data_IF_345008689286
#
_entry.id   IF_345008689286
#
_cell.length_a   1.000
_cell.length_b   1.000
_cell.length_c   1.000
_cell.angle_alpha   90.00
_cell.angle_beta   90.00
_cell.angle_gamma   90.00
#
_symmetry.space_group_name_H-M   'P 1'
#
loop_
_entity.id
_entity.type
_entity.pdbx_description
1 polymer ?
#
# COMPACT_ATOMS: atom_id res chain seq x y z
N UNK A 1 14.59 -5.64 -20.21
CA UNK A 1 13.33 -4.95 -19.78
C UNK A 1 13.22 -5.25 -17.93
N UNK A 2 12.84 -4.50 -17.61
CA UNK A 2 12.32 -4.71 -16.15
C UNK A 2 11.33 -5.30 -15.53
N UNK A 3 11.35 -6.41 -14.27
CA UNK A 3 10.27 -6.30 -13.73
C UNK A 3 9.97 -5.39 -12.86
N UNK A 4 8.62 -5.14 -12.26
CA UNK A 4 7.89 -4.65 -10.84
C UNK A 4 6.93 -5.73 -9.92
N UNK A 5 7.53 -5.99 -8.75
CA UNK A 5 5.89 -6.61 -7.87
C UNK A 5 5.55 -5.27 -7.14
N UNK A 6 4.34 -5.29 -6.68
CA UNK A 6 3.26 -4.09 -6.24
C UNK A 6 2.45 -4.91 -5.21
N UNK A 7 2.47 -4.26 -4.19
CA UNK A 7 1.71 -5.26 -2.60
C UNK A 7 0.84 -3.62 -2.90
N UNK A 8 -0.36 -4.59 -2.52
CA UNK A 8 -1.83 -3.31 -2.45
C UNK A 8 -1.79 -3.13 -0.92
N UNK A 9 -2.49 -2.15 -0.71
CA UNK A 9 -2.88 -1.25 0.53
C UNK A 9 -4.54 -1.90 0.94
N UNK A 10 -4.90 -1.32 2.22
CA UNK A 10 -6.43 -1.87 2.37
C UNK A 10 -7.47 -1.82 1.49
N UNK A 11 -8.55 -2.78 1.60
CA UNK A 11 -9.29 -2.43 0.68
C UNK A 11 -9.88 -3.57 -0.01
N UNK A 12 -8.94 -4.67 -0.82
CA UNK A 12 -9.14 -5.78 -1.07
C UNK A 12 -9.13 -7.06 -0.19
N UNK A 13 -8.70 -6.92 1.57
CA UNK A 13 -8.68 -8.16 2.09
C UNK A 13 -10.61 -8.97 2.16
N UNK A 14 -10.47 -10.23 2.70
CA UNK A 14 -11.11 -10.39 2.73
C UNK A 14 -10.88 -11.97 3.72
N UNK A 15 -11.91 -12.86 4.34
CA UNK A 15 -12.25 -13.59 5.33
C UNK A 15 -11.54 -14.63 4.31
N UNK A 16 -10.35 -15.03 5.34
CA UNK A 16 -9.93 -16.82 4.97
C UNK A 16 -8.79 -16.29 3.75
N UNK A 17 -8.18 -15.10 3.53
CA UNK A 17 -7.27 -14.99 2.66
C UNK A 17 -5.95 -15.81 3.74
N UNK A 18 -5.62 -15.88 4.54
CA UNK A 18 -4.52 -16.76 4.81
C UNK A 18 -4.54 -17.93 4.48
N UNK A 19 -6.18 -18.77 4.79
CA UNK A 19 -5.80 -20.12 4.58
C UNK A 19 -5.25 -21.40 3.75
N UNK A 20 -5.42 -20.52 2.69
CA UNK A 20 -4.21 -21.26 1.08
C UNK A 20 -2.47 -20.45 1.42
N UNK A 21 -2.56 -20.40 2.06
CA UNK A 21 -0.84 -19.79 2.34
C UNK A 21 0.30 -21.15 2.78
N UNK A 22 1.34 -20.89 2.33
CA UNK A 22 1.91 -21.91 2.92
C UNK A 22 2.33 -21.75 4.54
N UNK A 23 2.19 -23.19 4.49
CA UNK A 23 2.76 -23.67 6.94
C UNK A 23 4.07 -23.03 6.97
N UNK A 24 4.67 -22.82 6.48
CA UNK A 24 5.88 -21.95 7.35
C UNK A 24 5.84 -20.47 7.18
N UNK A 25 5.24 -20.06 6.49
CA UNK A 25 5.35 -18.23 6.39
C UNK A 25 4.19 -18.01 7.59
N UNK A 26 3.08 -18.90 7.68
CA UNK A 26 2.26 -18.61 9.26
C UNK A 26 2.68 -18.69 10.05
N UNK A 27 3.78 -19.78 10.39
CA UNK A 27 4.24 -20.24 11.48
C UNK A 27 5.28 -19.29 11.75
N UNK A 28 6.27 -18.88 11.16
CA UNK A 28 7.23 -17.92 10.80
C UNK A 28 6.15 -16.46 11.17
N UNK A 29 5.74 -16.13 11.11
CA UNK A 29 4.82 -14.94 11.20
C UNK A 29 4.10 -15.27 12.54
N UNK A 30 3.45 -16.39 13.16
CA UNK A 30 2.83 -16.91 14.22
C UNK A 30 3.78 -16.44 15.61
N UNK A 31 4.87 -16.74 14.94
CA UNK A 31 6.10 -17.00 16.09
C UNK A 31 6.57 -15.77 16.48
N UNK A 32 6.30 -14.65 15.37
CA UNK A 32 7.17 -13.44 15.12
C UNK A 32 6.41 -12.07 16.24
N UNK A 33 4.23 -12.98 16.12
CA UNK A 33 3.67 -12.51 16.87
C UNK A 33 3.15 -12.70 18.34
N UNK A 34 3.68 -13.95 18.48
CA UNK A 34 3.27 -14.59 19.83
C UNK A 34 1.56 -15.14 19.66
N UNK A 35 1.13 -15.33 18.44
CA UNK A 35 -0.28 -15.37 18.36
C UNK A 35 -0.49 -16.15 17.23
N UNK A 36 -1.67 -17.20 17.25
CA UNK A 36 -2.06 -17.88 15.54
C UNK A 36 -2.57 -17.09 14.87
N UNK A 37 -1.56 -16.67 13.80
CA UNK A 37 -2.34 -15.81 12.57
C UNK A 37 -3.05 -16.21 11.97
N UNK A 38 -3.45 -16.95 12.00
CA UNK A 38 -4.71 -17.62 10.90
C UNK A 38 -6.28 -17.24 11.82
N UNK A 39 -5.82 -16.29 13.27
CA UNK A 39 -7.20 -16.06 13.74
C UNK A 39 -7.72 -14.48 12.84
N UNK A 40 -6.52 -14.03 12.38
CA UNK A 40 -6.75 -12.66 12.06
C UNK A 40 -7.61 -12.13 10.63
N UNK A 41 -7.78 -13.80 10.05
CA UNK A 41 -8.98 -13.37 9.10
C UNK A 41 -9.85 -13.50 8.79
N UNK A 42 -10.70 -13.54 10.15
CA UNK A 42 -12.24 -13.96 9.92
C UNK A 42 -13.00 -12.77 9.75
N UNK A 43 -13.59 -12.78 9.60
CA UNK A 43 -15.14 -11.47 8.98
C UNK A 43 -15.30 -10.70 10.28
N UNK A 44 -14.72 -11.04 11.35
CA UNK A 44 -15.00 -10.48 12.95
C UNK A 44 -13.55 -9.71 13.02
N UNK A 45 -12.41 -10.45 12.91
CA UNK A 45 -11.20 -10.20 12.84
C UNK A 45 -10.47 -8.86 11.81
N UNK A 46 -11.08 -8.93 10.60
CA UNK A 46 -10.82 -8.02 9.70
C UNK A 46 -11.56 -6.65 9.94
N UNK A 47 -12.43 -6.59 10.84
CA UNK A 47 -13.03 -5.27 11.46
C UNK A 47 -11.96 -4.12 12.14
N UNK A 48 -10.77 -5.09 12.38
CA UNK A 48 -9.82 -4.72 13.01
C UNK A 48 -8.56 -4.26 11.96
N UNK A 49 -8.44 -2.69 11.95
CA UNK A 49 -7.68 -2.20 11.29
C UNK A 49 -5.95 -2.60 11.18
N UNK A 50 -5.42 -3.50 12.24
CA UNK A 50 -4.28 -3.91 13.01
C UNK A 50 -4.35 -5.64 12.22
N UNK A 51 -5.34 -6.28 12.14
CA UNK A 51 -5.88 -7.56 11.91
C UNK A 51 -5.39 -7.23 10.03
N UNK A 52 -6.08 -6.40 9.77
CA UNK A 52 -6.00 -6.26 8.09
C UNK A 52 -5.03 -5.88 7.61
N UNK A 53 -4.03 -4.87 8.10
CA UNK A 53 -2.66 -4.41 8.11
C UNK A 53 -1.76 -6.40 8.06
N UNK A 54 -1.98 -6.85 8.94
CA UNK A 54 -0.85 -8.08 9.18
C UNK A 54 -1.30 -9.20 8.13
N UNK A 55 -2.62 -9.32 8.09
CA UNK A 55 -3.00 -10.04 6.47
C UNK A 55 -2.40 -9.83 5.05
N UNK A 56 -2.14 -8.45 5.25
CA UNK A 56 -2.08 -8.34 3.58
C UNK A 56 -0.38 -8.05 3.74
N UNK A 57 0.40 -7.94 4.71
CA UNK A 57 1.67 -8.25 4.89
C UNK A 57 2.37 -9.75 4.77
N UNK A 58 1.18 -10.34 5.54
CA UNK A 58 1.56 -11.86 5.58
C UNK A 58 1.31 -12.27 3.80
N UNK A 59 0.58 -11.84 3.65
CA UNK A 59 -0.31 -12.77 1.98
C UNK A 59 0.97 -11.81 1.25
N UNK A 60 1.42 -10.85 1.12
CA UNK A 60 2.28 -9.99 -0.19
C UNK A 60 3.73 -10.64 0.05
N UNK A 61 4.14 -11.19 1.20
CA UNK A 61 5.56 -11.96 1.79
C UNK A 61 5.00 -13.38 1.01
N UNK A 62 3.98 -14.13 1.61
CA UNK A 62 3.95 -15.51 1.37
C UNK A 62 3.92 -15.77 -0.93
N UNK A 63 3.09 -15.10 -1.24
CA UNK A 63 3.03 -14.56 -2.35
C UNK A 63 4.30 -14.57 -3.54
N UNK A 64 4.94 -13.43 -3.15
CA UNK A 64 6.33 -13.02 -3.83
C UNK A 64 7.47 -14.25 -3.17
N UNK A 65 7.47 -15.17 -2.24
CA UNK A 65 8.06 -16.10 -2.39
C UNK A 65 7.75 -17.23 -2.87
N UNK A 66 6.50 -17.84 -3.59
CA UNK A 66 6.13 -18.11 -3.98
C UNK A 66 6.47 -18.13 -6.11
N UNK A 67 6.37 -16.97 -6.12
CA UNK A 67 7.41 -16.87 -7.76
C UNK A 67 8.64 -17.24 -7.96
N UNK A 68 9.31 -17.71 -6.77
CA UNK A 68 10.94 -18.23 -7.12
C UNK A 68 11.50 -17.60 -7.91
N UNK A 69 11.52 -15.66 -7.75
CA UNK A 69 12.22 -15.18 -8.88
C UNK A 69 12.76 -13.72 -7.89
N UNK A 70 13.80 -13.12 -8.11
CA UNK A 70 14.36 -12.14 -7.89
C UNK A 70 13.52 -10.74 -8.55
N UNK A 71 12.66 -9.70 -8.18
CA UNK A 71 12.47 -8.84 -9.54
C UNK A 71 13.15 -7.78 -9.32
N UNK A 72 13.16 -6.86 -10.04
CA UNK A 72 14.50 -5.44 -10.41
C UNK A 72 13.71 -4.34 -9.14
N UNK A 73 12.48 -4.56 -9.75
CA UNK A 73 11.84 -3.44 -8.63
C UNK A 73 10.62 -3.74 -7.31
N UNK A 74 10.78 -2.99 -6.60
CA UNK A 74 9.15 -3.71 -5.83
C UNK A 74 8.59 -2.27 -5.19
N UNK A 75 7.16 -2.28 -5.02
CA UNK A 75 6.72 -1.01 -4.67
C UNK A 75 5.54 -1.47 -3.85
N UNK A 76 5.25 -0.62 -2.99
CA UNK A 76 4.06 -0.73 -1.81
C UNK A 76 2.94 0.43 -1.42
N UNK A 77 1.70 0.32 -1.75
CA UNK A 77 0.99 1.19 -1.39
C UNK A 77 0.51 1.21 0.18
N UNK A 78 0.55 2.40 1.03
CA UNK A 78 0.42 2.27 2.04
C UNK A 78 1.10 1.55 3.29
N UNK A 79 0.45 0.47 3.80
CA UNK A 79 1.02 -1.15 4.53
C UNK A 79 1.29 -2.02 3.49
N UNK A 80 1.23 -1.77 2.01
CA UNK A 80 2.12 -2.94 0.85
C UNK A 80 3.54 -2.44 0.52
N UNK A 81 4.07 -1.13 1.36
CA UNK A 81 5.15 -0.99 1.84
C UNK A 81 6.48 -1.58 2.24
N UNK A 82 5.61 -2.24 3.52
CA UNK A 82 6.24 -3.25 4.57
C UNK A 82 6.62 -5.01 3.65
N UNK A 83 6.00 -5.45 3.28
CA UNK A 83 6.00 -6.79 2.49
C UNK A 83 7.03 -6.26 1.17
N UNK A 84 7.09 -4.94 0.22
CA UNK A 84 7.98 -4.71 -0.63
C UNK A 84 9.24 -4.58 0.07
N UNK A 85 9.61 -3.96 1.40
CA UNK A 85 10.42 -3.99 1.97
C UNK A 85 11.06 -5.36 2.30
N UNK A 86 10.42 -6.11 2.74
CA UNK A 86 10.99 -7.48 3.15
C UNK A 86 11.25 -8.16 1.88
N UNK A 87 10.57 -8.18 0.80
CA UNK A 87 11.36 -8.87 -0.68
C UNK A 87 12.64 -8.08 -1.20
N UNK A 88 12.41 -7.00 -0.63
CA UNK A 88 13.76 -5.75 -1.27
C UNK A 88 14.94 -6.39 -0.16
N UNK A 89 15.05 -7.58 1.01
CA UNK A 89 15.62 -7.50 1.65
C UNK A 89 16.28 -6.36 2.81
N UNK A 90 15.57 -5.76 2.51
CA UNK A 90 15.73 -4.39 3.86
C UNK A 90 15.37 -4.69 4.95
N UNK A 91 14.16 -5.15 5.11
CA UNK A 91 13.62 -5.38 6.65
C UNK A 91 13.47 -6.94 6.67
N UNK A 92 13.77 -7.48 7.69
CA UNK A 92 13.62 -8.88 8.13
C UNK A 92 11.89 -9.53 8.34
N UNK A 93 11.19 -10.35 8.10
CA UNK A 93 9.85 -10.43 8.06
C UNK A 93 9.44 -10.72 9.36
N UNK A 94 10.12 -11.21 10.48
CA UNK A 94 9.60 -11.20 12.15
C UNK A 94 9.77 -9.95 12.18
N UNK A 95 10.18 -8.89 11.97
CA UNK A 95 10.46 -7.50 12.67
C UNK A 95 9.37 -6.71 11.84
N UNK A 96 9.17 -6.73 10.51
CA UNK A 96 7.79 -6.50 9.71
C UNK A 96 6.79 -6.70 10.43
N UNK A 97 6.34 -7.95 10.86
CA UNK A 97 5.31 -8.78 11.68
C UNK A 97 5.22 -7.79 13.09
N UNK A 98 5.89 -7.43 13.80
CA UNK A 98 6.05 -6.78 14.88
C UNK A 98 5.94 -5.33 15.05
N UNK A 99 6.18 -4.40 14.05
CA UNK A 99 6.18 -3.00 13.40
C UNK A 99 4.59 -2.71 12.80
N UNK A 100 4.60 -3.78 11.97
CA UNK A 100 2.73 -4.03 11.11
C UNK A 100 1.83 -3.93 12.38
N UNK A 101 1.83 -4.84 13.26
CA UNK A 101 1.18 -5.51 14.49
C UNK A 101 0.89 -3.73 15.45
N UNK A 102 1.93 -2.67 15.71
CA UNK A 102 2.42 -1.64 16.32
C UNK A 102 1.22 -0.71 15.10
N UNK A 103 1.95 -0.54 14.19
CA UNK A 103 1.30 0.30 13.07
C UNK A 103 -0.03 -0.01 13.18
N UNK A 104 -0.44 -0.93 12.41
CA UNK A 104 -1.94 -1.31 12.71
C UNK A 104 -2.92 -0.11 14.12
N UNK A 105 -2.16 -0.72 14.84
CA UNK A 105 -2.66 -0.55 16.60
C UNK A 105 -2.84 0.75 16.64
N UNK A 106 -1.74 1.64 16.48
CA UNK A 106 -1.49 3.04 16.48
C UNK A 106 -2.21 4.12 15.24
N UNK A 107 -2.34 3.47 14.31
CA UNK A 107 -3.68 3.89 13.33
C UNK A 107 -5.07 3.96 14.00
N UNK A 108 -5.70 2.13 14.50
CA UNK A 108 -6.83 2.59 14.92
C UNK A 108 -7.28 3.10 15.89
N UNK A 109 -5.82 3.63 16.83
CA UNK A 109 -6.29 4.40 18.30
C UNK A 109 -6.27 5.78 17.61
N UNK A 110 -6.20 5.90 17.25
CA UNK A 110 -5.70 7.71 16.60
C UNK A 110 -7.07 8.40 16.41
N UNK A 111 -7.89 7.93 15.79
CA UNK A 111 -9.54 8.37 15.17
C UNK A 111 -9.97 7.48 14.59
N UNK A 112 -10.91 7.15 16.27
CA UNK A 112 -11.84 5.86 16.40
C UNK A 112 -12.92 6.35 15.94
N UNK A 113 -13.58 7.61 15.41
CA UNK A 113 -14.92 7.80 15.32
C UNK A 113 -14.54 9.09 14.30
N UNK A 114 -15.80 9.67 13.49
CA UNK A 114 -15.89 11.14 12.78
C UNK A 114 -14.76 11.06 11.33
N UNK A 115 -13.98 9.97 11.55
CA UNK A 115 -13.20 10.39 10.32
C UNK A 115 -13.32 9.62 9.63
N UNK A 116 -12.41 9.24 8.56
CA UNK A 116 -11.84 8.38 7.52
C UNK A 116 -11.21 9.06 5.97
N UNK A 117 -11.83 8.23 5.25
CA UNK A 117 -11.56 8.33 3.59
C UNK A 117 -12.20 8.52 2.91
N UNK A 118 -12.32 9.29 1.72
CA UNK A 118 -13.23 9.16 0.00
C UNK A 118 -12.63 9.05 -0.67
N UNK A 119 -12.71 8.11 -1.47
CA UNK A 119 -12.11 8.04 -3.16
C UNK A 119 -13.18 9.34 -4.12
N UNK A 120 -11.98 10.47 -4.53
CA UNK A 120 -12.87 11.38 -5.84
C UNK A 120 -12.32 10.90 -7.11
N UNK A 121 -13.19 10.74 -7.62
CA UNK A 121 -13.64 9.80 -9.43
C UNK A 121 -13.87 10.63 -10.12
N UNK A 122 -13.57 11.26 -11.05
CA UNK A 122 -13.65 11.69 -12.60
C UNK A 122 -13.58 13.62 -12.65
N UNK A 123 -12.89 14.06 -11.03
CA UNK A 123 -12.41 14.94 -10.96
C UNK A 123 -10.94 15.14 -10.86
N UNK A 124 -10.35 16.29 -12.11
CA UNK A 124 -8.89 16.80 -11.86
C UNK A 124 -8.69 17.43 -10.64
N UNK A 125 -6.81 16.64 -10.46
CA UNK A 125 -6.59 16.87 -9.12
C UNK A 125 -5.97 18.58 -8.58
N UNK A 126 -5.78 19.09 -9.31
CA UNK A 126 -5.88 20.46 -9.07
C UNK A 126 -7.26 20.94 -8.73
N UNK A 127 -8.28 20.66 -9.44
CA UNK A 127 -9.37 21.33 -8.48
C UNK A 127 -10.15 20.88 -7.54
N UNK A 128 -9.62 19.39 -7.09
CA UNK A 128 -9.66 18.65 -5.51
C UNK A 128 -8.79 19.83 -4.71
N UNK A 129 -7.48 20.21 -5.37
CA UNK A 129 -6.78 20.57 -4.35
C UNK A 129 -7.60 22.02 -3.80
N UNK A 130 -7.84 22.75 -5.09
CA UNK A 130 -8.79 24.06 -4.64
C UNK A 130 -9.87 23.69 -3.58
N UNK A 131 -10.40 22.83 -4.08
CA UNK A 131 -11.71 22.38 -3.10
C UNK A 131 -11.46 22.33 -1.73
N UNK A 132 -10.34 21.37 -1.82
CA UNK A 132 -9.69 21.19 -0.28
C UNK A 132 -8.71 22.31 0.67
N UNK A 133 -8.66 23.06 -0.14
CA UNK A 133 -8.09 24.52 0.29
C UNK A 133 -9.21 25.21 1.20
N UNK A 134 -10.80 25.38 -0.14
CA UNK A 134 -11.98 26.59 0.56
C UNK A 134 -12.29 25.74 1.76
N UNK A 135 -12.69 24.22 2.05
CA UNK A 135 -13.10 23.51 3.02
C UNK A 135 -12.29 23.36 4.35
N UNK A 136 -11.45 22.95 4.10
CA UNK A 136 -10.40 22.58 5.28
C UNK A 136 -10.37 24.01 6.32
N UNK A 137 -10.46 23.36 7.88
CA UNK A 137 -10.46 23.88 8.78
C UNK A 137 -10.28 23.49 10.06
N UNK A 138 -9.11 24.09 10.84
CA UNK A 138 -9.14 22.93 11.89
C UNK A 138 -9.44 22.33 12.93
N UNK A 139 -10.55 22.54 13.02
CA UNK A 139 -12.14 21.65 13.86
C UNK A 139 -12.66 21.12 12.67
N UNK A 140 -12.45 20.69 11.55
CA UNK A 140 -13.14 20.02 10.35
C UNK A 140 -12.01 19.18 9.76
N UNK A 141 -10.67 18.87 9.70
CA UNK A 141 -9.74 18.88 8.65
C UNK A 141 -9.87 17.84 7.64
N UNK A 142 -9.36 18.01 6.56
CA UNK A 142 -9.50 17.39 5.27
C UNK A 142 -7.91 17.83 4.42
N UNK A 143 -7.77 16.70 4.42
CA UNK A 143 -6.46 17.25 3.32
C UNK A 143 -6.20 15.98 1.93
N UNK A 144 -5.62 16.15 1.11
CA UNK A 144 -5.14 15.08 -0.03
C UNK A 144 -4.47 13.46 0.53
N UNK A 145 -4.86 12.74 0.46
CA UNK A 145 -4.19 11.29 0.55
C UNK A 145 -3.58 10.66 -0.13
N UNK A 146 -3.86 10.17 -1.37
CA UNK A 146 -3.64 9.64 -2.51
C UNK A 146 -3.90 10.55 -3.91
N UNK A 147 -2.22 10.07 -4.73
CA UNK A 147 -2.62 10.45 -5.86
C UNK A 147 -2.70 9.49 -6.75
N UNK A 148 -3.69 8.94 -7.42
CA UNK A 148 -3.94 7.42 -7.79
C UNK A 148 -3.94 7.79 -9.32
N UNK A 149 -4.40 8.92 -10.28
CA UNK A 149 -4.47 9.02 -11.60
C UNK A 149 -4.50 10.65 -11.35
N UNK A 150 -4.81 11.15 -12.66
CA UNK A 150 -5.07 12.74 -13.29
C UNK A 150 -6.15 12.76 -12.34
N UNK A 151 -7.49 12.20 -12.73
CA UNK A 151 -8.53 12.05 -12.26
C UNK A 151 -8.89 11.21 -11.08
N UNK A 152 -8.34 11.05 -10.41
CA UNK A 152 -8.89 9.89 -9.60
C UNK A 152 -7.84 9.86 -8.50
N UNK A 153 -8.51 10.68 -6.71
CA UNK A 153 -7.35 10.60 -5.92
C UNK A 153 -8.75 10.15 -4.64
N UNK A 154 -8.01 10.09 -3.38
CA UNK A 154 -8.48 10.04 -2.20
C UNK A 154 -8.11 10.88 -1.26
N UNK A 155 -8.92 11.36 -0.51
CA UNK A 155 -8.85 12.53 0.41
C UNK A 155 -9.18 11.92 1.93
N UNK A 156 -8.65 12.49 2.80
CA UNK A 156 -8.55 12.15 4.17
C UNK A 156 -8.93 13.27 5.24
N UNK A 157 -10.24 12.79 6.58
CA UNK A 157 -9.94 13.73 7.35
C UNK A 157 -11.26 13.59 8.08
N UNK A 158 -12.12 14.96 8.68
CA UNK A 158 -13.78 14.56 9.10
C UNK A 158 -14.69 14.15 8.34
N UNK A 159 -15.48 13.36 9.18
CA UNK A 159 -16.70 13.20 8.05
C UNK A 159 -17.29 14.77 7.82
N UNK A 160 -17.38 15.38 8.07
CA UNK A 160 -17.76 16.66 7.96
C UNK A 160 -17.67 17.41 6.97
N UNK A 161 -15.76 17.31 6.72
CA UNK A 161 -15.21 18.24 5.68
C UNK A 161 -15.39 17.26 4.43
N UNK A 162 -14.99 15.79 4.47
CA UNK A 162 -15.08 15.02 3.22
C UNK A 162 -16.90 14.97 2.65
N UNK A 163 -18.04 15.45 3.49
CA UNK A 163 -19.25 15.46 2.60
C UNK A 163 -19.45 16.92 2.19
N UNK A 164 -18.78 18.07 2.83
CA UNK A 164 -18.66 19.38 2.19
C UNK A 164 -18.14 19.22 0.58
N UNK A 165 -16.98 18.39 0.16
CA UNK A 165 -16.32 18.25 -0.37
C UNK A 165 -17.21 16.94 -1.58
N UNK A 166 -17.72 15.93 -0.93
CA UNK A 166 -18.75 15.64 -1.73
C UNK A 166 -20.21 15.88 -2.53
N UNK A 167 -20.71 17.21 -1.41
CA UNK A 167 -21.36 18.06 -1.97
C UNK A 167 -20.87 19.01 -3.03
N UNK A 168 -19.30 19.60 -3.10
CA UNK A 168 -19.09 20.59 -3.92
C UNK A 168 -19.08 19.96 -5.16
N UNK A 169 -18.20 18.70 -5.62
CA UNK A 169 -18.17 17.60 -7.18
C UNK A 169 -19.25 16.82 -7.52
N UNK A 170 -20.53 17.50 -6.64
CA UNK A 170 -22.08 16.78 -7.17
C UNK A 170 -22.20 17.31 -8.33
N UNK A 171 -22.58 16.36 -9.41
CA UNK A 171 -22.64 16.26 -11.15
C UNK A 171 -21.16 16.60 -11.65
N UNK A 172 -20.18 16.93 -11.27
CA UNK A 172 -18.91 17.20 -11.88
C UNK A 172 -18.05 15.63 -11.73
N UNK A 173 -18.36 14.78 -10.58
CA UNK A 173 -17.57 13.59 -10.00
C UNK A 173 -18.13 13.10 -9.10
N UNK A 174 -17.39 11.93 -9.10
CA UNK A 174 -17.85 10.73 -7.53
C UNK A 174 -17.17 10.95 -6.37
N UNK A 175 -17.83 10.76 -5.33
CA UNK A 175 -17.15 10.53 -4.01
C UNK A 175 -17.79 9.37 -4.00
N UNK A 176 -16.58 8.93 -3.41
CA UNK A 176 -17.30 7.23 -2.63
C UNK A 176 -16.07 6.66 -1.42
N UNK A 177 -17.08 7.35 -0.47
CA UNK A 177 -16.73 6.81 1.42
C UNK A 177 -15.93 5.13 0.99
N UNK A 178 -14.86 5.15 1.67
CA UNK A 178 -14.21 4.26 1.73
C UNK A 178 -14.83 3.28 3.15
N UNK A 179 -14.65 1.97 3.30
CA UNK A 179 -14.62 1.14 4.29
C UNK A 179 -13.32 1.12 5.10
N UNK A 180 -12.62 2.85 5.63
CA UNK A 180 -11.88 2.78 6.87
C UNK A 180 -12.31 4.13 7.30
N UNK A 181 -11.53 4.09 9.06
CA UNK A 181 -12.06 4.61 10.29
C UNK A 181 -11.05 5.48 9.93
N UNK A 182 -9.89 5.27 9.42
CA UNK A 182 -8.68 5.34 10.34
C UNK A 182 -8.45 6.61 8.52
N UNK A 183 -8.37 8.47 8.99
CA UNK A 183 -7.64 9.14 7.69
C UNK A 183 -6.15 9.44 8.01
N UNK A 184 -6.03 8.25 6.97
CA UNK A 184 -4.83 7.65 6.83
C UNK A 184 -3.70 9.14 5.46
N UNK A 185 -2.47 9.11 5.30
CA UNK A 185 -1.82 9.43 4.67
C UNK A 185 -2.25 11.39 4.65
N UNK A 186 -2.57 11.33 5.79
CA UNK A 186 -1.98 13.33 6.20
C UNK A 186 -1.78 13.47 7.86
N UNK A 187 -1.90 14.76 7.80
CA UNK A 187 -0.74 15.16 9.14
C UNK A 187 -1.52 14.44 10.69
N UNK A 188 -2.79 14.32 9.94
CA UNK A 188 -3.13 13.63 11.70
C UNK A 188 -2.99 12.14 11.75
N UNK A 189 -1.87 12.08 11.61
CA UNK A 189 -1.17 11.06 11.87
C UNK A 189 0.25 11.09 11.79
N UNK A 190 0.51 11.89 12.37
CA UNK A 190 2.41 12.17 12.65
C UNK A 190 2.45 11.90 13.56
N UNK A 191 1.80 12.21 14.69
CA UNK A 191 1.89 11.47 16.30
C UNK A 191 2.10 10.09 15.86
N UNK A 192 1.25 9.33 15.42
CA UNK A 192 1.38 7.69 15.53
C UNK A 192 2.56 7.48 14.94
N UNK A 193 2.87 8.15 13.69
CA UNK A 193 4.08 7.93 12.85
C UNK A 193 5.27 7.95 13.40
N UNK A 194 5.44 9.37 14.51
CA UNK A 194 6.48 9.00 15.54
C UNK A 194 6.56 8.46 16.38
N UNK A 195 5.59 7.59 17.17
CA UNK A 195 5.46 6.62 17.80
C UNK A 195 6.17 5.32 17.28
N UNK A 196 5.55 5.23 16.22
CA UNK A 196 6.24 4.15 15.57
C UNK A 196 7.66 4.21 15.01
N UNK A 197 8.15 5.66 14.23
CA UNK A 197 9.38 5.38 14.06
C UNK A 197 10.48 5.03 15.34
N UNK A 198 10.20 5.31 16.90
CA UNK A 198 10.75 4.40 18.10
C UNK A 198 11.05 3.11 17.99
N UNK A 199 10.06 2.41 17.36
CA UNK A 199 10.08 0.63 17.55
C UNK A 199 10.92 0.31 15.87
N UNK A 200 11.48 1.43 15.55
CA UNK A 200 11.88 0.63 14.35
C UNK A 200 13.24 -0.23 14.59
N UNK A 201 13.77 -0.95 14.00
CA UNK A 201 15.28 -1.68 14.02
C UNK A 201 15.96 -1.29 13.12
N UNK A 202 17.58 -1.70 12.98
CA UNK A 202 18.25 -1.28 12.16
C UNK A 202 17.98 -1.78 10.43
N UNK A 203 17.87 -0.97 9.77
CA UNK A 203 17.15 -1.82 8.41
C UNK A 203 18.66 -1.78 7.56
N UNK A 204 18.32 -2.92 6.69
CA UNK A 204 19.59 -3.32 5.54
C UNK A 204 19.02 -2.49 4.36
N UNK A 205 20.47 -2.55 3.33
CA UNK A 205 20.58 -1.83 2.55
C UNK A 205 19.25 -2.41 1.60
N UNK A 206 18.46 -2.16 1.11
CA UNK A 206 17.64 -2.87 0.33
C UNK A 206 18.30 -3.05 -0.76
N UNK A 207 18.42 -4.89 -1.54
CA UNK A 207 19.26 -5.35 -2.32
C UNK A 207 18.71 -5.53 -3.74
N UNK A 208 17.28 -5.02 -3.82
CA UNK A 208 15.99 -4.96 -4.53
C UNK A 208 15.94 -3.52 -4.82
N UNK A 209 15.75 -2.89 -5.98
CA UNK A 209 15.08 -1.48 -6.07
C UNK A 209 14.05 -1.17 -5.09
N UNK A 210 13.94 -0.82 -4.29
CA UNK A 210 12.49 -0.24 -3.29
C UNK A 210 12.27 1.09 -4.33
N UNK A 211 10.84 1.17 -4.63
CA UNK A 211 10.39 2.61 -4.71
C UNK A 211 9.54 2.85 -3.71
N UNK A 212 9.94 4.33 -3.59
CA UNK A 212 9.22 4.64 -2.31
C UNK A 212 7.57 4.90 -2.83
N UNK A 213 6.42 4.66 -2.61
CA UNK A 213 5.33 5.28 -3.18
C UNK A 213 4.77 6.81 -2.64
N UNK A 214 5.46 7.64 -1.51
CA UNK A 214 5.70 8.67 -1.26
C UNK A 214 6.07 9.69 -1.49
N UNK A 215 7.14 9.41 -2.35
CA UNK A 215 8.51 10.25 -2.93
C UNK A 215 8.32 10.01 -4.67
N UNK A 216 7.72 8.80 -5.18
CA UNK A 216 7.23 8.35 -6.39
C UNK A 216 9.00 8.10 -6.93
N UNK A 217 10.27 7.59 -6.34
CA UNK A 217 11.34 7.41 -6.30
C UNK A 217 12.14 6.34 -5.95
N UNK A 218 13.20 5.68 -6.14
CA UNK A 218 13.96 4.79 -5.62
C UNK A 218 14.72 5.48 -4.26
N UNK A 219 14.57 4.74 -3.28
CA UNK A 219 15.49 4.56 -2.11
C UNK A 219 16.18 3.59 -1.96
N UNK A 220 17.42 3.46 -1.80
CA UNK A 220 18.77 2.90 -1.53
C UNK A 220 19.23 2.95 -0.23
N UNK A 221 19.34 3.87 0.44
CA UNK A 221 19.52 4.45 1.83
C UNK A 221 18.48 3.87 2.96
N UNK A 222 19.25 2.92 4.14
CA UNK A 222 18.39 2.46 4.93
C UNK A 222 17.95 3.03 5.71
N UNK A 223 18.26 4.36 6.46
CA UNK A 223 17.75 5.42 7.34
C UNK A 223 16.63 6.28 6.27
N UNK A 224 16.63 6.32 5.16
CA UNK A 224 15.61 6.97 4.47
C UNK A 224 14.63 6.20 4.03
N UNK A 225 15.07 5.25 4.45
CA UNK A 225 13.53 3.34 3.69
C UNK A 225 12.82 3.28 5.35
N UNK A 226 13.74 3.55 6.45
CA UNK A 226 12.95 3.88 7.59
C UNK A 226 12.00 4.65 7.86
N UNK A 227 12.58 5.82 7.41
CA UNK A 227 11.57 7.35 7.60
C UNK A 227 10.53 6.85 6.55
N UNK A 228 10.86 6.26 5.42
CA UNK A 228 9.69 6.23 4.65
C UNK A 228 8.53 5.01 4.64
N UNK A 229 8.84 4.14 5.68
CA UNK A 229 8.16 3.04 6.21
C UNK A 229 7.14 3.82 7.42
N UNK A 230 8.28 4.21 8.80
CA UNK A 230 7.51 5.04 9.41
C UNK A 230 6.25 6.17 9.45
N UNK A 231 6.96 7.08 8.33
CA UNK A 231 5.76 8.03 8.16
C UNK A 231 5.09 8.07 6.75
N UNK A 232 4.86 7.26 6.37
CA UNK A 232 3.97 7.13 4.76
C UNK A 232 2.78 7.18 5.60
N UNK A 233 2.65 6.31 7.02
CA UNK A 233 0.51 6.98 7.26
C UNK A 233 0.66 8.18 7.27
N UNK A 234 1.67 9.23 7.22
CA UNK A 234 1.30 10.56 7.23
C UNK A 234 1.45 11.39 6.28
N UNK A 235 2.13 10.69 5.08
CA UNK A 235 2.33 11.48 3.85
C UNK A 235 1.79 11.44 2.59
N UNK A 236 1.44 12.15 1.89
CA UNK A 236 -0.22 11.80 0.80
C UNK A 236 1.36 10.61 -0.29
N UNK A 237 0.40 9.61 -0.55
CA UNK A 237 1.18 8.69 -1.67
C UNK A 237 0.54 9.04 -2.98
N UNK A 238 1.76 9.09 -3.59
CA UNK A 238 1.60 9.05 -4.98
C UNK A 238 2.17 8.17 -6.09
N UNK A 239 0.66 7.61 -5.90
CA UNK A 239 0.62 5.88 -7.08
C UNK A 239 1.03 6.38 -8.06
N UNK A 240 0.63 7.36 -8.93
CA UNK A 240 0.41 7.57 -10.12
C UNK A 240 2.04 7.90 -11.21
N UNK A 241 2.57 8.32 -10.02
CA UNK A 241 3.73 9.09 -9.53
C UNK A 241 4.69 8.39 -9.86
N UNK A 242 4.73 7.36 -8.95
CA UNK A 242 5.58 5.55 -8.65
C UNK A 242 5.50 5.12 -9.66
N UNK A 243 4.41 4.59 -10.49
CA UNK A 243 3.57 3.70 -11.60
C UNK A 243 5.16 4.27 -13.01
N UNK A 244 4.66 5.32 -12.66
CA UNK A 244 5.70 6.66 -14.18
C UNK A 244 6.64 6.15 -13.69
N UNK A 245 7.21 6.87 -12.70
CA UNK A 245 8.81 6.59 -12.63
C UNK A 245 8.95 4.73 -12.66
N UNK A 246 8.78 3.45 -12.20
CA UNK A 246 8.72 2.55 -12.92
C UNK A 246 8.54 2.40 -14.01
N UNK A 247 7.77 2.80 -14.87
CA UNK A 247 7.89 2.73 -16.47
C UNK A 247 9.07 3.53 -17.23
N UNK A 248 9.09 4.43 -16.64
CA UNK A 248 9.85 5.44 -17.20
C UNK A 248 11.48 4.93 -17.10
N UNK A 249 12.23 3.86 -15.85
CA UNK A 249 13.07 3.15 -16.00
C UNK A 249 13.31 1.96 -16.29
N UNK A 250 12.45 1.60 -17.45
CA UNK A 250 12.36 0.44 -18.28
C UNK A 250 12.05 -0.77 -17.51
N UNK A 251 10.83 -0.40 -17.00
CA UNK A 251 9.48 -1.47 -16.21
C UNK A 251 8.95 -2.19 -17.15
N UNK A 252 8.45 -3.13 -17.72
CA UNK A 252 8.00 -3.94 -18.78
C UNK A 252 6.73 -4.78 -18.04
N UNK A 253 6.88 -5.58 -17.38
CA UNK A 253 6.42 -5.82 -16.45
C UNK A 253 5.84 -6.14 -15.40
N UNK A 254 4.48 -5.92 -14.85
CA UNK A 254 4.11 -5.31 -13.62
C UNK A 254 3.10 -6.73 -12.63
N UNK A 255 3.63 -7.22 -11.69
CA UNK A 255 2.83 -8.45 -11.37
C UNK A 255 2.30 -7.64 -9.59
N UNK A 256 0.89 -7.47 -9.91
CA UNK A 256 -0.06 -6.64 -8.36
C UNK A 256 0.31 -8.19 -7.41
N UNK A 257 0.73 -8.34 -6.56
CA UNK A 257 0.54 -9.38 -5.38
C UNK A 257 -0.98 -9.12 -4.53
N UNK A 258 -1.43 -10.53 -4.06
CA UNK A 258 -2.54 -10.66 -3.83
C UNK A 258 -2.94 -9.98 -2.51
N UNK A 259 -3.73 -9.14 -2.31
CA UNK A 259 -5.73 -9.34 -2.66
C UNK A 259 -5.78 -8.44 -3.74
N UNK A 260 -6.95 -9.22 -4.65
CA UNK A 260 -7.32 -7.64 -5.62
C UNK A 260 -6.40 -7.77 -6.96
N UNK A 261 -6.90 -6.65 -7.65
CA UNK A 261 -6.34 -6.08 -8.95
C UNK A 261 -6.34 -4.63 -8.92
N UNK A 262 -6.64 -4.19 -7.90
CA UNK A 262 -6.92 -2.45 -7.70
C UNK A 262 -5.46 -1.80 -8.65
N UNK A 263 -4.11 -2.34 -8.05
CA UNK A 263 -3.28 -1.14 -8.58
C UNK A 263 -2.90 -1.83 -9.84
N UNK A 264 -3.62 -3.22 -10.54
CA UNK A 264 -3.11 -3.69 -12.08
C UNK A 264 -3.96 -2.50 -12.67
N UNK A 265 -5.39 -2.13 -12.16
CA UNK A 265 -6.27 -1.19 -13.01
C UNK A 265 -5.22 0.21 -12.95
N UNK A 266 -5.00 0.51 -11.95
CA UNK A 266 -4.81 2.25 -11.89
C UNK A 266 -3.38 1.98 -12.99
N UNK A 267 -2.08 1.02 -12.57
CA UNK A 267 -1.18 1.10 -13.37
C UNK A 267 -1.63 1.06 -15.38
N UNK A 268 -2.46 0.13 -15.67
CA UNK A 268 -3.26 0.27 -17.21
C UNK A 268 -3.28 1.74 -17.14
N UNK A 269 -3.23 2.63 -16.85
CA UNK A 269 -3.40 3.93 -17.55
C UNK A 269 -1.69 4.53 -17.58
N UNK A 270 -0.92 3.79 -17.24
CA UNK A 270 0.51 4.58 -17.28
C UNK A 270 1.23 3.71 -18.04
N UNK A 271 1.35 2.26 -18.38
CA UNK A 271 1.34 1.57 -19.07
C UNK A 271 1.25 1.07 -20.45
N UNK A 272 2.22 2.14 -21.32
CA UNK A 272 1.66 1.96 -23.07
C UNK A 272 2.12 1.05 -23.73
N UNK A 273 3.12 -0.02 -23.08
CA UNK A 273 3.64 -0.76 -23.65
C UNK A 273 4.29 -1.77 -22.41
N UNK A 274 4.26 -3.03 -22.50
CA UNK A 274 4.81 -4.18 -21.31
C UNK A 274 3.44 -4.68 -21.27
N UNK A 275 3.38 -5.83 -20.31
CA UNK A 275 2.39 -6.81 -19.18
C UNK A 275 2.37 -6.45 -17.79
N UNK A 276 0.83 -5.76 -17.53
CA UNK A 276 0.42 -5.43 -16.24
C UNK A 276 -0.31 -6.43 -16.11
N UNK A 277 -0.12 -7.11 -14.87
CA UNK A 277 -1.31 -8.29 -14.42
C UNK A 277 -1.33 -8.89 -13.24
N UNK A 278 -2.19 -9.03 -12.05
CA UNK A 278 -2.49 -9.67 -11.45
C UNK A 278 -2.22 -10.61 -10.55
N UNK A 279 -1.28 -11.38 -9.74
CA UNK A 279 -1.54 -12.69 -9.26
C UNK A 279 -2.87 -13.24 -9.20
N UNK A 280 -3.51 -12.80 -8.50
CA UNK A 280 -4.97 -13.28 -8.25
C UNK A 280 -5.59 -13.83 -9.54
N UNK A 281 -6.12 -14.38 -9.83
CA UNK A 281 -6.92 -15.10 -11.16
C UNK A 281 -6.14 -15.52 -12.25
N UNK A 282 -4.63 -15.37 -12.10
CA UNK A 282 -3.79 -15.99 -12.69
C UNK A 282 -3.20 -17.09 -12.08
N UNK A 283 -2.77 -17.97 -13.28
CA UNK A 283 -1.61 -19.09 -12.67
C UNK A 283 -0.55 -18.71 -12.13
N UNK A 284 0.49 -19.84 -11.21
CA UNK A 284 1.52 -19.70 -11.14
C UNK A 284 2.49 -19.68 -11.78
N UNK A 285 2.78 -20.68 -12.62
CA UNK A 285 3.71 -21.50 -13.88
C UNK A 285 3.65 -19.92 -15.05
N UNK A 286 2.18 -19.44 -15.42
CA UNK A 286 2.54 -18.06 -16.15
C UNK A 286 3.43 -17.09 -15.74
N UNK A 287 2.97 -16.60 -14.35
CA UNK A 287 3.64 -15.95 -14.04
C UNK A 287 4.81 -15.69 -13.86
N UNK A 288 5.08 -17.15 -13.22
CA UNK A 288 6.76 -17.55 -13.26
C UNK A 288 7.45 -17.47 -14.87
N UNK A 289 6.82 -17.76 -16.07
CA UNK A 289 6.96 -17.93 -17.42
C UNK A 289 7.60 -16.41 -17.90
N UNK A 290 6.40 -15.34 -17.37
CA UNK A 290 6.93 -13.80 -17.60
C UNK A 290 8.07 -13.06 -17.00
N UNK A 291 8.26 -13.86 -15.74
CA UNK A 291 9.24 -13.17 -15.18
C UNK A 291 10.81 -13.59 -15.81
N UNK A 292 10.85 -14.90 -15.89
CA UNK A 292 12.07 -15.53 -16.83
C UNK A 292 11.81 -14.67 -17.78
N UNK A 293 11.27 -14.43 -18.70
CA UNK A 293 10.82 -14.01 -19.75
C UNK A 293 12.13 -12.71 -20.16
N UNK A 294 11.39 -11.79 -19.09
CA UNK A 294 12.09 -10.47 -18.54
C UNK A 294 13.33 -10.48 -18.32
N UNK A 295 13.78 -11.73 -17.37
CA UNK A 295 14.95 -11.61 -17.23
C UNK A 295 16.11 -12.12 -18.27
N UNK A 296 15.39 -12.85 -19.19
CA UNK A 296 16.50 -13.44 -20.76
C UNK A 296 16.74 -11.64 -21.68
N UNK A 297 15.50 -11.11 -21.44
CA UNK A 297 15.41 -9.88 -22.24
C UNK A 297 16.42 -9.27 -21.11
N UNK A 298 16.65 -9.36 -20.01
CA UNK A 298 18.16 -8.46 -19.42
C UNK A 298 19.44 -8.81 -19.91
N UNK A 299 19.62 -10.36 -20.19
CA UNK A 299 21.03 -10.31 -20.68
C UNK A 299 21.30 -10.30 -21.99
#
# INVERSE_FOLDING_TARGET
>A
MSSLLVFPGQGAQRPGMLQSLPEPVLEEASDALGEDVRRLDSAQALASTRAVQLCLLIAGVAHARLLHHTPDYVAGLSIGAYPAAVIAGALDFPDAVKLVSLRGQLMQSAYPHSYGMTAIIGVELSTVEKILADIHRPETPVYLANINADNQSVIAGSDAAMQRVAERIKGNGIAKRLAVSVPSHCALLEQPAQALAQAFVALKPPRITYLSSTRARPIHNPEQLRDDLAFNMCRIVDWRGTVQSAYERGVRLQIELPPGAVLTGLSHRVFEQGTVIAFEGARLDTLQALLQEEERRHR
#
